data_IF_533356565919
#
_entry.id   IF_533356565919
#
_cell.length_a   1.000
_cell.length_b   1.000
_cell.length_c   1.000
_cell.angle_alpha   90.00
_cell.angle_beta   90.00
_cell.angle_gamma   90.00
#
_symmetry.space_group_name_H-M   'P 1'
#
loop_
_entity.id
_entity.type
_entity.pdbx_description
1 polymer ?
#
# COMPACT_ATOMS: atom_id res chain seq x y z
N UNK A 1 -13.92 17.81 27.26
CA UNK A 1 -13.82 17.31 26.18
C UNK A 1 -13.82 17.70 25.29
N UNK A 2 -13.10 16.73 24.14
CA UNK A 2 -12.92 17.26 22.30
C UNK A 2 -14.10 16.36 21.37
N UNK A 3 -14.40 16.96 20.34
CA UNK A 3 -15.50 16.47 19.63
C UNK A 3 -14.38 15.52 18.37
N UNK A 4 -14.92 14.07 18.52
CA UNK A 4 -14.40 13.22 18.04
C UNK A 4 -15.51 13.17 16.44
N UNK A 5 -14.73 14.01 15.52
CA UNK A 5 -15.73 14.18 14.27
C UNK A 5 -15.71 12.87 13.54
N UNK A 6 -16.29 11.99 14.31
CA UNK A 6 -16.07 10.69 13.68
C UNK A 6 -17.30 10.31 13.09
N UNK A 7 -17.19 10.03 11.14
CA UNK A 7 -18.59 9.35 10.80
C UNK A 7 -18.78 8.15 11.08
N UNK A 8 -19.73 7.66 11.36
CA UNK A 8 -20.45 5.65 12.01
C UNK A 8 -19.65 4.91 10.68
N UNK A 9 -18.10 4.09 10.89
CA UNK A 9 -17.82 3.31 10.32
C UNK A 9 -18.01 2.11 10.56
N UNK A 10 -17.89 0.76 10.16
CA UNK A 10 -18.46 -0.60 10.54
C UNK A 10 -17.91 -0.81 11.64
N UNK A 11 -18.57 -2.21 12.28
CA UNK A 11 -17.37 -2.65 13.39
C UNK A 11 -17.34 -3.41 13.11
N UNK A 12 -15.75 -3.68 13.62
CA UNK A 12 -14.70 -4.47 13.82
C UNK A 12 -14.52 -5.12 15.00
N UNK A 13 -14.23 -6.72 15.11
CA UNK A 13 -13.82 -7.33 16.15
C UNK A 13 -12.01 -7.71 15.95
N UNK A 14 -11.79 -6.55 17.07
CA UNK A 14 -10.30 -7.06 16.97
C UNK A 14 -9.48 -8.00 16.83
N UNK A 15 -9.81 -8.82 17.24
CA UNK A 15 -9.44 -10.42 17.33
C UNK A 15 -9.45 -10.95 16.19
N UNK A 16 -10.37 -10.66 15.40
CA UNK A 16 -11.01 -11.77 14.12
C UNK A 16 -10.91 -11.12 12.79
N UNK A 17 -10.19 -9.65 12.75
CA UNK A 17 -10.69 -8.81 11.61
C UNK A 17 -8.87 -8.87 11.21
N UNK A 18 -8.83 -9.07 9.82
CA UNK A 18 -7.52 -8.86 8.91
C UNK A 18 -6.40 -7.79 9.40
N UNK A 19 -5.51 -7.96 10.06
CA UNK A 19 -4.95 -6.75 10.64
C UNK A 19 -4.47 -5.69 10.06
N UNK A 20 -4.32 -6.09 8.69
CA UNK A 20 -4.11 -4.72 7.32
C UNK A 20 -5.17 -4.19 7.32
N UNK A 21 -6.42 -4.03 7.63
CA UNK A 21 -7.60 -3.34 8.20
C UNK A 21 -7.29 -2.04 9.41
N UNK A 22 -6.62 -2.95 10.43
CA UNK A 22 -6.73 -2.18 11.19
C UNK A 22 -5.12 -1.37 12.11
N UNK A 23 -4.30 -1.44 11.00
CA UNK A 23 -2.95 -1.17 10.71
C UNK A 23 -3.26 0.93 10.84
N UNK A 24 -2.83 1.33 11.72
CA UNK A 24 -2.32 2.74 11.85
C UNK A 24 -3.82 3.15 11.84
N UNK A 25 -4.46 2.51 12.77
CA UNK A 25 -6.10 3.09 12.88
C UNK A 25 -6.62 3.36 14.08
N UNK A 26 -6.95 4.25 14.45
CA UNK A 26 -7.94 5.08 16.00
C UNK A 26 -8.60 4.34 15.84
N UNK A 27 -9.19 3.54 17.05
CA UNK A 27 -10.16 2.37 17.47
C UNK A 27 -10.57 3.40 18.72
N UNK A 28 -12.43 3.44 18.46
CA UNK A 28 -13.18 3.31 19.73
C UNK A 28 -13.73 1.83 20.57
N UNK A 29 -12.86 1.50 21.20
CA UNK A 29 -13.22 -0.04 21.77
C UNK A 29 -14.28 0.79 23.24
N UNK A 30 -15.31 0.13 23.34
CA UNK A 30 -16.53 -0.39 24.03
C UNK A 30 -15.89 -0.53 25.59
N UNK A 31 -16.60 0.43 26.66
CA UNK A 31 -16.34 -0.22 27.98
C UNK A 31 -16.22 -2.15 28.09
N UNK A 32 -15.36 -2.46 28.93
CA UNK A 32 -15.32 -3.78 29.01
C UNK A 32 -14.45 -3.90 30.36
N UNK A 33 -14.91 -4.10 31.56
CA UNK A 33 -14.76 -4.25 32.56
C UNK A 33 -13.38 -5.06 32.21
N UNK A 34 -13.13 -6.71 31.79
CA UNK A 34 -12.46 -7.33 31.95
C UNK A 34 -10.48 -6.92 30.89
N UNK A 35 -10.58 -5.70 30.20
CA UNK A 35 -9.50 -5.00 30.12
C UNK A 35 -8.73 -4.81 31.63
N UNK A 36 -9.16 -3.95 32.26
CA UNK A 36 -8.91 -3.67 34.09
C UNK A 36 -8.13 -5.09 34.76
N UNK A 37 -8.92 -6.61 33.82
CA UNK A 37 -8.06 -7.35 35.14
C UNK A 37 -7.14 -7.89 34.48
N UNK A 38 -6.54 -7.87 32.95
CA UNK A 38 -5.87 -8.52 32.29
C UNK A 38 -4.72 -8.33 32.61
N UNK A 39 -3.38 -8.75 33.04
CA UNK A 39 -2.18 -9.03 32.84
C UNK A 39 -1.93 -7.87 32.24
N UNK A 40 -0.91 -6.64 32.74
CA UNK A 40 0.36 -5.79 31.89
C UNK A 40 -0.99 -4.76 31.61
N UNK A 41 -2.39 -4.79 31.82
CA UNK A 41 -2.77 -3.37 31.82
C UNK A 41 -4.25 -3.47 33.06
N UNK A 42 -3.27 -3.69 33.91
CA UNK A 42 -3.69 -2.69 35.88
C UNK A 42 -4.20 -1.81 35.90
N UNK A 43 -2.74 -0.94 34.82
CA UNK A 43 -2.77 0.57 35.10
C UNK A 43 -3.91 1.50 34.55
N UNK A 44 -4.28 0.74 33.29
CA UNK A 44 -5.93 1.36 32.64
C UNK A 44 -6.74 1.30 33.28
N UNK A 45 -6.71 3.32 33.56
CA UNK A 45 -8.06 3.58 33.97
C UNK A 45 -9.48 3.06 33.54
N UNK A 46 -10.16 3.01 34.58
CA UNK A 46 -11.40 1.80 34.65
C UNK A 46 -12.40 3.50 33.88
N UNK A 47 -12.87 2.80 32.62
CA UNK A 47 -14.25 3.63 31.73
C UNK A 47 -15.02 2.83 31.86
N UNK A 48 -16.11 3.70 32.13
CA UNK A 48 -17.36 3.22 31.39
C UNK A 48 -18.27 4.29 30.15
N UNK A 49 -17.49 4.38 29.54
CA UNK A 49 -17.68 4.92 28.51
C UNK A 49 -16.78 4.50 27.11
N UNK A 50 -16.01 3.89 27.47
CA UNK A 50 -15.13 3.19 26.48
C UNK A 50 -13.48 3.99 26.43
N UNK A 51 -13.20 3.68 25.54
CA UNK A 51 -11.55 3.78 25.55
C UNK A 51 -11.19 4.17 24.04
N UNK A 52 -10.47 5.28 23.91
CA UNK A 52 -9.89 5.89 22.57
C UNK A 52 -8.40 4.83 22.21
N UNK A 53 -8.33 4.29 21.57
CA UNK A 53 -7.25 3.32 21.25
C UNK A 53 -6.67 3.63 19.65
N UNK A 54 -5.47 3.29 19.54
CA UNK A 54 -4.56 3.24 17.60
C UNK A 54 -4.07 2.07 18.00
N UNK A 55 -4.49 1.03 16.89
CA UNK A 55 -3.66 -0.06 16.02
C UNK A 55 -3.23 -0.12 15.30
N UNK A 56 -1.42 -0.38 15.33
CA UNK A 56 -0.77 0.13 14.58
C UNK A 56 0.39 -1.38 14.53
N UNK A 57 0.72 -2.01 13.53
CA UNK A 57 2.10 -3.61 13.20
C UNK A 57 2.96 -2.92 13.83
N UNK A 58 3.48 -3.78 14.92
CA UNK A 58 4.93 -4.08 15.17
C UNK A 58 5.20 -5.24 15.57
N UNK A 59 5.79 -6.06 14.29
CA UNK A 59 5.70 -7.77 14.33
C UNK A 59 4.71 -7.74 14.57
N UNK A 60 4.02 -7.92 15.33
CA UNK A 60 2.40 -8.19 15.49
C UNK A 60 1.28 -6.96 16.00
N UNK A 61 0.28 -7.30 15.33
CA UNK A 61 -0.71 -6.44 16.10
C UNK A 61 -0.87 -6.19 17.75
N UNK A 62 -0.48 -4.46 17.71
CA UNK A 62 -0.83 -4.13 18.91
C UNK A 62 -1.73 -2.65 18.85
N UNK A 63 -2.36 -2.40 19.75
CA UNK A 63 -3.70 -1.60 20.79
C UNK A 63 -2.64 -0.45 21.38
N UNK A 64 -2.62 0.57 21.62
CA UNK A 64 -2.27 1.74 22.26
C UNK A 64 -3.36 2.02 22.76
N UNK A 65 -3.89 2.32 24.21
CA UNK A 65 -4.63 3.20 24.73
C UNK A 65 -4.17 4.65 24.98
N UNK A 66 -4.89 5.38 24.49
CA UNK A 66 -4.93 6.97 24.14
C UNK A 66 -4.96 7.84 24.93
N UNK A 67 -6.63 7.49 25.54
CA UNK A 67 -7.03 8.25 26.19
C UNK A 67 -8.90 7.35 26.46
N UNK A 68 -9.57 8.43 27.14
CA UNK A 68 -11.02 7.87 27.20
C UNK A 68 -12.29 8.66 25.77
N UNK A 69 -12.90 7.73 25.73
CA UNK A 69 -13.60 7.94 24.25
C UNK A 69 -15.46 8.06 25.10
N UNK A 70 -16.07 8.92 24.38
CA UNK A 70 -17.44 8.45 24.59
C UNK A 70 -18.37 8.47 23.21
N UNK A 71 -19.07 7.45 22.82
CA UNK A 71 -19.38 6.80 21.18
C UNK A 71 -20.47 7.86 21.11
N UNK A 72 -21.44 7.84 22.43
CA UNK A 72 -22.68 8.61 22.03
C UNK A 72 -22.64 10.51 22.12
N UNK A 73 -21.70 10.89 22.43
CA UNK A 73 -21.46 12.02 22.85
C UNK A 73 -20.41 12.41 21.61
N UNK A 74 -19.89 11.49 21.23
CA UNK A 74 -18.99 11.64 20.00
C UNK A 74 -17.80 13.20 20.86
N UNK A 75 -17.43 12.29 21.94
CA UNK A 75 -16.06 12.89 22.73
C UNK A 75 -15.34 12.21 22.88
N UNK A 76 -14.30 12.72 23.51
CA UNK A 76 -12.74 12.10 23.63
C UNK A 76 -11.47 12.69 24.42
N UNK A 77 -11.21 12.35 25.15
CA UNK A 77 -9.92 12.89 26.26
C UNK A 77 -8.78 12.17 26.41
N UNK A 78 -7.49 12.74 26.33
CA UNK A 78 -6.64 11.79 26.38
C UNK A 78 -6.24 11.75 27.76
N UNK A 79 -5.36 10.29 28.13
CA UNK A 79 -4.75 10.37 29.49
C UNK A 79 -4.07 11.35 29.90
N UNK A 80 -4.28 11.81 31.25
CA UNK A 80 -3.14 12.65 31.97
C UNK A 80 -1.95 12.17 32.01
N UNK A 81 -1.56 10.99 31.81
CA UNK A 81 -0.70 10.60 32.30
C UNK A 81 0.84 10.47 30.67
N UNK A 82 2.07 10.56 30.93
CA UNK A 82 3.09 10.32 29.96
C UNK A 82 3.20 8.78 29.44
N UNK A 83 2.64 8.33 30.21
CA UNK A 83 2.33 6.74 29.84
C UNK A 83 1.47 5.91 29.32
N UNK A 84 1.64 5.93 27.80
CA UNK A 84 1.15 5.24 26.69
C UNK A 84 0.87 3.61 27.30
N UNK A 85 -0.03 3.16 27.76
CA UNK A 85 -0.50 1.48 27.95
C UNK A 85 -0.74 0.79 26.43
N UNK A 86 -0.01 -0.25 26.05
CA UNK A 86 0.16 -0.92 24.50
C UNK A 86 0.56 -2.21 24.78
N UNK A 87 -0.83 -3.25 24.34
CA UNK A 87 -0.99 -4.41 24.82
C UNK A 87 -1.05 -4.99 23.13
N UNK A 88 -0.62 -6.55 23.06
CA UNK A 88 -0.78 -7.29 22.14
C UNK A 88 -2.18 -7.66 21.94
N UNK A 89 -2.87 -7.08 20.53
CA UNK A 89 -3.88 -7.92 20.03
C UNK A 89 -4.40 -9.06 20.41
N UNK A 90 -3.55 -9.57 20.38
CA UNK A 90 -3.61 -11.19 20.38
C UNK A 90 -3.81 -11.59 22.16
N UNK A 91 -3.56 -10.82 22.65
CA UNK A 91 -3.77 -10.79 24.52
C UNK A 91 -5.09 -10.28 25.06
N UNK A 92 -5.43 -9.31 24.14
CA UNK A 92 -6.83 -8.71 24.54
C UNK A 92 -7.99 -10.24 24.14
N UNK A 93 -9.21 -9.65 24.88
CA UNK A 93 -10.32 -10.49 24.48
C UNK A 93 -11.10 -9.42 23.27
N UNK A 94 -11.82 -10.68 23.09
CA UNK A 94 -12.06 -10.13 21.55
C UNK A 94 -13.13 -8.96 21.96
N UNK A 95 -13.37 -7.63 21.52
CA UNK A 95 -13.54 -6.66 21.54
C UNK A 95 -14.26 -6.11 20.45
N UNK A 96 -15.58 -5.24 20.60
CA UNK A 96 -15.85 -4.92 19.34
C UNK A 96 -15.15 -3.35 19.55
N UNK A 97 -14.56 -3.14 18.07
CA UNK A 97 -13.99 -1.70 17.88
C UNK A 97 -14.40 -1.46 16.84
N UNK A 98 -14.79 0.32 16.84
CA UNK A 98 -14.92 0.91 15.77
C UNK A 98 -13.54 1.50 15.19
N UNK A 99 -13.68 1.78 14.08
CA UNK A 99 -12.55 2.19 13.43
C UNK A 99 -12.78 3.82 13.16
N UNK A 100 -12.04 4.91 13.96
CA UNK A 100 -12.27 6.49 13.59
C UNK A 100 -11.46 6.69 12.60
N UNK A 101 -11.61 7.81 11.61
CA UNK A 101 -11.04 8.29 10.83
C UNK A 101 -10.24 9.30 11.67
N UNK A 102 -8.62 9.71 10.92
CA UNK A 102 -7.64 9.90 11.72
C UNK A 102 -8.09 11.58 11.63
N UNK A 103 -7.73 12.51 12.65
CA UNK A 103 -8.32 14.10 12.71
C UNK A 103 -6.44 14.63 12.60
N UNK A 104 -6.55 15.63 12.59
CA UNK A 104 -4.80 16.06 12.51
C UNK A 104 -4.96 16.77 13.96
N UNK A 105 -5.47 16.63 15.06
CA UNK A 105 -5.35 16.10 16.25
C UNK A 105 -4.88 14.89 16.88
N UNK A 106 -6.02 14.18 16.55
CA UNK A 106 -5.50 12.65 16.82
C UNK A 106 -3.88 12.27 16.47
N UNK A 107 -3.48 12.47 15.08
CA UNK A 107 -2.31 12.27 14.53
C UNK A 107 -1.43 13.41 15.25
N UNK A 108 -1.39 14.28 15.54
CA UNK A 108 -0.37 15.18 16.67
C UNK A 108 0.05 14.57 17.82
N UNK A 109 -1.06 13.72 18.38
CA UNK A 109 0.06 12.51 19.23
C UNK A 109 0.77 12.40 19.61
N UNK A 110 1.86 12.20 20.57
CA UNK A 110 3.30 12.15 20.29
C UNK A 110 3.38 10.89 19.86
N UNK A 111 2.79 9.89 21.06
CA UNK A 111 3.15 8.60 20.20
C UNK A 111 2.51 8.02 19.25
N UNK A 112 1.15 8.75 18.45
CA UNK A 112 0.97 8.18 17.20
C UNK A 112 2.53 8.77 16.13
N UNK A 113 2.85 10.02 16.51
CA UNK A 113 3.78 10.34 15.95
C UNK A 113 5.43 9.53 16.08
N UNK A 114 5.08 8.93 17.01
CA UNK A 114 6.80 8.10 16.93
C UNK A 114 6.23 7.05 16.39
N UNK A 115 5.06 6.14 16.21
CA UNK A 115 4.32 4.99 15.50
C UNK A 115 4.81 5.43 13.92
N UNK A 116 4.14 6.52 13.26
CA UNK A 116 4.50 7.06 11.96
C UNK A 116 5.60 7.08 11.74
N UNK A 117 6.33 7.90 12.40
CA UNK A 117 7.61 7.84 12.31
C UNK A 117 8.48 6.22 12.04
N UNK A 118 8.02 5.60 12.77
CA UNK A 118 8.87 4.37 12.59
C UNK A 118 8.16 3.34 11.22
N UNK A 119 6.83 4.25 10.73
CA UNK A 119 6.50 3.31 9.46
C UNK A 119 7.10 4.06 8.72
N UNK A 120 6.90 5.42 8.35
CA UNK A 120 7.78 6.22 7.62
C UNK A 120 9.40 5.22 7.27
N UNK A 121 10.17 5.26 7.85
CA UNK A 121 11.53 4.69 8.05
C UNK A 121 11.55 3.04 7.25
N UNK A 122 10.50 2.59 7.64
CA UNK A 122 9.66 1.13 7.05
C UNK A 122 8.95 1.31 6.06
N UNK A 123 8.77 2.17 4.68
CA UNK A 123 7.75 1.99 4.36
C UNK A 123 7.75 1.28 2.72
N UNK A 124 8.66 0.64 2.59
CA UNK A 124 8.91 -0.10 1.30
C UNK A 124 8.73 -1.83 2.12
N UNK A 125 8.96 -1.80 3.35
CA UNK A 125 8.53 -3.42 3.95
C UNK A 125 7.35 -3.27 4.10
N UNK A 126 6.36 -2.04 4.68
CA UNK A 126 5.28 -2.01 4.77
C UNK A 126 4.29 -1.92 3.59
N UNK A 127 4.77 -1.20 2.48
CA UNK A 127 4.17 -1.48 1.15
C UNK A 127 3.52 -2.13 0.87
N UNK A 128 4.46 -3.91 1.12
CA UNK A 128 3.89 -4.96 0.45
C UNK A 128 2.29 -5.64 1.58
N UNK A 129 2.58 -5.17 2.83
CA UNK A 129 0.86 -5.18 3.61
C UNK A 129 -0.08 -4.96 2.57
N UNK A 130 -0.08 -3.71 1.54
CA UNK A 130 -1.44 -3.37 0.74
C UNK A 130 -1.34 -4.35 -0.19
N UNK A 131 -0.67 -5.93 -0.56
CA UNK A 131 -0.69 -6.91 -1.65
C UNK A 131 -1.63 -7.77 -0.80
N UNK A 132 -3.11 -7.98 -1.05
CA UNK A 132 -4.19 -8.85 -0.49
C UNK A 132 -3.94 -10.29 -1.43
N UNK A 133 -3.31 -10.15 -2.19
CA UNK A 133 -3.43 -11.36 -3.24
C UNK A 133 -2.63 -12.92 -2.14
N UNK A 134 -1.38 -12.19 -1.44
CA UNK A 134 -0.75 -12.55 -0.62
C UNK A 134 -1.44 -13.23 0.81
N UNK A 135 -2.11 -12.75 1.46
CA UNK A 135 -2.45 -12.30 2.22
C UNK A 135 -2.52 -14.03 3.30
N UNK A 136 -3.06 -15.05 2.84
CA UNK A 136 -3.00 -16.48 2.74
C UNK A 136 -1.85 -16.58 3.29
N UNK A 137 -0.74 -16.65 2.24
CA UNK A 137 0.73 -16.75 2.41
C UNK A 137 1.38 -16.25 4.47
N UNK A 138 0.36 -15.05 4.93
CA UNK A 138 1.08 -14.46 6.09
C UNK A 138 0.64 -14.84 7.52
N UNK A 139 1.53 -15.36 8.27
CA UNK A 139 1.60 -15.59 9.77
C UNK A 139 0.17 -14.98 10.24
N UNK A 140 -0.66 -15.23 10.73
CA UNK A 140 -1.66 -14.95 11.21
C UNK A 140 -1.50 -14.13 12.58
N UNK A 141 -0.49 -14.47 13.51
CA UNK A 141 -0.02 -13.75 14.69
C UNK A 141 1.29 -12.53 14.29
N UNK A 142 1.93 -12.74 13.03
CA UNK A 142 3.10 -12.29 12.68
C UNK A 142 3.17 -12.06 11.36
N UNK A 143 2.45 -10.57 10.67
CA UNK A 143 2.10 -10.54 9.56
C UNK A 143 3.11 -10.34 8.61
N UNK A 144 4.88 -9.76 9.07
CA UNK A 144 5.80 -9.84 8.46
C UNK A 144 6.32 -11.11 8.37
N UNK A 145 6.13 -12.19 8.55
CA UNK A 145 6.45 -13.59 8.11
C UNK A 145 5.47 -14.14 6.83
N UNK A 146 6.01 -14.05 5.97
CA UNK A 146 5.32 -14.88 4.92
C UNK A 146 6.08 -16.38 4.86
N UNK A 147 5.06 -17.59 3.97
CA UNK A 147 5.48 -18.76 3.17
C UNK A 147 6.03 -18.45 1.89
N UNK A 148 7.25 -18.92 1.74
CA UNK A 148 6.91 -19.23 0.41
C UNK A 148 7.61 -20.17 -0.18
N UNK A 149 8.05 -20.90 -0.91
CA UNK A 149 7.83 -22.26 -1.70
C UNK A 149 8.85 -22.28 -2.12
N UNK A 150 9.87 -23.17 -2.29
CA UNK A 150 11.15 -23.93 -2.63
C UNK A 150 11.21 -25.07 -3.66
N UNK A 151 11.44 -25.15 -5.07
CA UNK A 151 11.37 -26.25 -5.43
C UNK A 151 12.83 -26.98 -5.22
N UNK A 152 12.80 -28.04 -4.67
CA UNK A 152 14.55 -28.84 -4.59
C UNK A 152 14.98 -28.91 -6.29
N UNK A 153 14.28 -29.22 -6.72
CA UNK A 153 14.89 -30.31 -8.09
C UNK A 153 14.36 -29.49 -9.50
N UNK A 154 13.99 -27.98 -9.18
CA UNK A 154 13.53 -27.41 -10.26
C UNK A 154 14.89 -26.90 -11.16
N UNK A 155 15.71 -26.72 -11.28
CA UNK A 155 17.06 -26.50 -12.15
C UNK A 155 17.40 -27.88 -12.54
N UNK A 156 17.14 -29.10 -12.52
CA UNK A 156 17.55 -30.35 -12.46
C UNK A 156 16.63 -30.63 -13.65
N UNK A 157 15.21 -30.65 -13.25
CA UNK A 157 13.94 -30.36 -14.20
C UNK A 157 14.03 -30.00 -15.61
N UNK A 158 14.61 -28.71 -15.09
CA UNK A 158 14.02 -27.91 -16.43
C UNK A 158 15.38 -27.85 -17.74
N UNK A 159 16.12 -27.78 -16.57
CA UNK A 159 17.37 -28.66 -17.03
C UNK A 159 16.97 -29.89 -18.39
N UNK A 160 16.57 -30.95 -17.67
CA UNK A 160 16.11 -32.05 -18.61
C UNK A 160 15.00 -31.78 -19.44
N UNK A 161 14.08 -31.03 -19.25
CA UNK A 161 12.87 -30.63 -19.54
C UNK A 161 13.64 -29.78 -21.10
N UNK A 162 14.48 -29.12 -20.86
CA UNK A 162 15.22 -27.81 -21.92
C UNK A 162 16.02 -28.98 -22.81
N UNK A 163 16.91 -30.25 -22.42
CA UNK A 163 17.71 -31.31 -23.22
C UNK A 163 16.34 -31.79 -24.14
N UNK A 164 15.11 -32.43 -23.33
CA UNK A 164 14.44 -32.85 -24.46
C UNK A 164 14.18 -32.11 -25.57
N UNK A 165 13.69 -30.55 -25.10
CA UNK A 165 13.18 -30.07 -26.23
C UNK A 165 14.55 -29.78 -27.50
N UNK A 166 15.59 -29.71 -26.74
CA UNK A 166 16.64 -29.43 -27.98
C UNK A 166 16.56 -30.30 -28.66
N UNK A 167 16.69 -31.64 -28.08
CA UNK A 167 16.39 -33.17 -29.04
C UNK A 167 15.65 -33.12 -29.66
N UNK A 168 14.41 -32.85 -29.50
CA UNK A 168 13.00 -32.90 -30.24
C UNK A 168 13.51 -31.73 -31.49
N UNK A 169 13.72 -30.28 -31.21
CA UNK A 169 13.99 -29.65 -32.19
C UNK A 169 15.28 -30.19 -33.24
N UNK A 170 15.94 -31.14 -32.73
CA UNK A 170 17.10 -31.53 -34.12
C UNK A 170 16.46 -32.45 -34.60
N UNK A 171 15.18 -33.80 -34.11
CA UNK A 171 14.48 -34.27 -34.62
C UNK A 171 13.56 -33.79 -35.69
N UNK A 172 13.31 -32.68 -35.25
CA UNK A 172 12.18 -31.66 -35.91
C UNK A 172 12.72 -31.52 -37.10
N UNK A 173 13.97 -30.75 -37.22
CA UNK A 173 15.00 -30.12 -37.90
C UNK A 173 15.42 -30.86 -39.41
N UNK A 174 15.98 -32.38 -38.90
CA UNK A 174 16.08 -33.52 -39.57
C UNK A 174 14.97 -33.72 -40.30
N UNK A 175 13.61 -34.34 -39.81
CA UNK A 175 12.67 -34.66 -40.32
C UNK A 175 12.35 -33.60 -41.53
N UNK A 176 12.12 -32.53 -41.45
CA UNK A 176 12.22 -31.47 -42.41
C UNK A 176 12.61 -31.66 -43.56
N UNK A 177 14.25 -31.57 -43.11
CA UNK A 177 15.29 -31.36 -44.44
C UNK A 177 14.91 -33.15 -45.07
N UNK A 178 14.77 -34.25 -44.47
CA UNK A 178 14.21 -35.60 -45.27
C UNK A 178 13.01 -34.92 -45.99
N UNK A 179 12.20 -34.50 -45.44
CA UNK A 179 10.78 -34.38 -46.49
C UNK A 179 11.01 -33.30 -47.14
N UNK A 180 11.94 -31.97 -47.27
CA UNK A 180 12.35 -31.92 -48.39
C UNK A 180 12.70 -32.13 -49.59
N UNK A 181 13.31 -33.52 -49.19
CA UNK A 181 14.42 -34.48 -50.48
C UNK A 181 13.37 -35.14 -50.77
N UNK A 182 12.74 -35.30 -49.95
CA UNK A 182 11.08 -36.50 -50.64
C UNK A 182 9.84 -35.93 -51.35
N UNK A 183 10.37 -34.59 -51.27
CA UNK A 183 8.84 -33.64 -52.04
C UNK A 183 7.61 -33.42 -51.31
N UNK A 184 7.81 -33.93 -49.82
CA UNK A 184 6.15 -33.77 -48.83
C UNK A 184 6.46 -32.41 -48.51
N UNK A 185 5.38 -31.63 -48.08
CA UNK A 185 5.44 -30.15 -47.32
C UNK A 185 5.30 -30.51 -46.08
N UNK A 186 6.24 -28.96 -45.90
CA UNK A 186 6.67 -29.43 -44.26
C UNK A 186 5.47 -29.51 -43.03
N UNK A 187 3.98 -28.93 -43.37
CA UNK A 187 3.25 -29.19 -42.44
C UNK A 187 2.25 -30.33 -42.70
N UNK A 188 2.91 -31.30 -43.52
CA UNK A 188 2.74 -32.94 -43.35
C UNK A 188 3.67 -33.85 -42.96
N UNK A 189 4.39 -33.09 -42.43
CA UNK A 189 5.58 -33.75 -41.12
C UNK A 189 5.03 -33.75 -40.02
N UNK A 190 4.70 -35.40 -39.58
CA UNK A 190 4.62 -35.61 -37.72
C UNK A 190 5.82 -36.27 -37.53
N UNK A 191 6.55 -35.62 -36.47
CA UNK A 191 7.27 -36.35 -35.86
C UNK A 191 6.65 -36.85 -34.41
N UNK A 192 6.56 -37.78 -33.86
CA UNK A 192 6.72 -38.65 -32.62
C UNK A 192 7.48 -37.78 -31.67
N UNK A 193 7.13 -38.00 -30.09
CA UNK A 193 7.58 -37.50 -29.44
C UNK A 193 8.20 -35.93 -28.79
N UNK A 194 6.86 -35.16 -28.88
CA UNK A 194 7.34 -33.83 -28.68
C UNK A 194 7.31 -33.94 -26.83
N UNK A 195 7.98 -33.00 -26.06
CA UNK A 195 8.36 -32.87 -24.72
C UNK A 195 7.17 -32.65 -24.37
N UNK A 196 6.85 -34.07 -23.50
CA UNK A 196 5.69 -33.72 -22.22
C UNK A 196 6.16 -32.76 -21.37
N UNK A 197 5.17 -31.75 -20.85
CA UNK A 197 5.18 -31.01 -19.38
C UNK A 197 6.02 -31.56 -18.64
N UNK A 198 6.57 -30.74 -17.89
CA UNK A 198 7.32 -31.47 -16.62
C UNK A 198 6.67 -31.98 -15.38
N UNK A 199 6.92 -32.95 -14.98
CA UNK A 199 6.31 -33.86 -14.39
C UNK A 199 5.77 -33.02 -12.87
N UNK A 200 5.16 -32.41 -12.48
CA UNK A 200 4.84 -31.74 -11.59
C UNK A 200 4.39 -33.04 -10.27
N UNK A 201 4.18 -34.17 -10.59
CA UNK A 201 4.12 -35.04 -9.35
C UNK A 201 5.74 -35.26 -8.58
N UNK A 202 6.60 -35.13 -9.44
CA UNK A 202 7.81 -35.44 -9.27
C UNK A 202 8.44 -34.13 -8.85
N UNK A 203 8.33 -33.39 -8.71
CA UNK A 203 8.75 -31.64 -8.18
C UNK A 203 8.42 -32.12 -6.31
N UNK A 204 9.47 -31.96 -5.67
CA UNK A 204 9.54 -31.99 -4.36
C UNK A 204 9.31 -30.37 -3.96
N UNK A 205 8.67 -30.11 -3.14
CA UNK A 205 8.34 -28.90 -2.34
C UNK A 205 8.47 -28.67 -1.47
N UNK A 206 8.83 -27.25 -0.91
CA UNK A 206 9.00 -27.29 0.45
C UNK A 206 8.80 -26.08 1.27
N UNK A 207 8.20 -25.57 2.35
CA UNK A 207 7.76 -24.42 2.20
C UNK A 207 8.58 -23.38 3.33
N UNK A 208 9.24 -22.73 2.98
CA UNK A 208 9.92 -21.58 4.27
C UNK A 208 9.64 -20.93 4.63
N UNK A 209 9.54 -20.15 5.50
CA UNK A 209 9.60 -18.97 6.18
C UNK A 209 10.55 -17.82 5.81
N UNK A 210 9.91 -16.39 5.37
CA UNK A 210 10.62 -15.70 4.86
C UNK A 210 9.61 -14.45 6.14
N UNK A 211 10.92 -13.34 6.10
CA UNK A 211 10.49 -12.13 6.98
C UNK A 211 11.12 -10.85 5.38
N UNK A 212 10.64 -9.42 5.89
CA UNK A 212 11.58 -8.20 4.79
C UNK A 212 11.10 -7.98 3.68
N UNK A 213 9.92 -8.94 3.05
CA UNK A 213 9.38 -8.87 2.24
C UNK A 213 9.26 -7.66 1.46
N UNK A 214 10.16 -6.90 0.22
CA UNK A 214 10.22 -5.74 -0.48
C UNK A 214 10.36 -6.04 -1.81
N UNK A 215 9.69 -4.85 -2.63
CA UNK A 215 9.90 -4.70 -3.83
C UNK A 215 11.54 -4.69 -4.59
N UNK A 216 11.89 -5.55 -5.21
CA UNK A 216 13.38 -4.66 -5.52
C UNK A 216 13.03 -4.33 -7.03
N UNK A 217 14.27 -4.10 -7.59
CA UNK A 217 14.57 -3.68 -9.27
C UNK A 217 14.16 -4.55 -10.16
N UNK A 218 14.32 -4.74 -11.16
CA UNK A 218 14.00 -5.86 -12.54
C UNK A 218 12.52 -6.25 -12.27
N UNK A 219 11.41 -5.95 -12.00
CA UNK A 219 10.19 -6.49 -11.49
C UNK A 219 10.47 -7.88 -10.33
N UNK A 220 11.56 -7.63 -9.85
CA UNK A 220 11.62 -8.54 -8.90
C UNK A 220 11.30 -8.70 -7.14
N UNK A 221 11.61 -9.47 -6.54
CA UNK A 221 11.12 -9.27 -4.94
C UNK A 221 12.55 -10.02 -4.11
N UNK A 222 12.70 -9.12 -3.36
CA UNK A 222 14.02 -9.95 -1.95
C UNK A 222 13.16 -10.07 -0.75
N UNK A 223 13.37 -10.67 0.19
CA UNK A 223 12.65 -11.16 1.60
C UNK A 223 14.33 -11.60 2.18
N UNK A 224 14.36 -12.21 3.85
CA UNK A 224 15.31 -12.53 4.47
C UNK A 224 14.58 -13.87 4.72
N UNK A 225 15.66 -15.00 5.08
CA UNK A 225 15.47 -16.40 5.48
C UNK A 225 15.53 -16.64 7.33
N UNK A 226 14.36 -16.95 7.32
CA UNK A 226 14.17 -17.50 8.99
C UNK A 226 14.48 -18.62 9.09
N UNK A 227 14.50 -19.42 8.41
CA UNK A 227 14.94 -21.03 8.68
C UNK A 227 16.12 -21.57 7.58
N UNK A 228 16.91 -21.89 7.40
CA UNK A 228 17.63 -22.72 6.90
C UNK A 228 16.57 -23.45 5.65
N UNK A 229 16.87 -23.53 4.84
CA UNK A 229 16.40 -24.52 3.75
C UNK A 229 17.22 -25.56 3.37
N UNK A 230 16.05 -26.67 3.69
CA UNK A 230 16.23 -27.96 3.89
C UNK A 230 17.09 -28.64 2.48
N UNK A 231 18.14 -29.19 2.74
CA UNK A 231 18.58 -30.33 1.59
C UNK A 231 20.32 -29.04 0.71
N UNK A 232 20.02 -27.87 1.41
CA UNK A 232 20.55 -26.96 0.29
C UNK A 232 21.55 -26.06 1.02
N UNK A 233 23.03 -25.80 1.04
CA UNK A 233 23.58 -25.46 2.09
C UNK A 233 24.15 -23.76 1.38
N UNK A 234 23.31 -23.31 -0.05
CA UNK A 234 23.47 -22.45 -0.55
C UNK A 234 22.85 -21.62 0.22
N UNK A 235 22.12 -21.18 0.65
CA UNK A 235 21.36 -19.87 1.85
C UNK A 235 20.78 -20.60 3.00
N UNK A 236 21.28 -20.03 4.25
CA UNK A 236 20.66 -19.82 5.71
C UNK A 236 19.81 -18.77 6.09
N UNK A 237 19.81 -19.24 6.88
CA UNK A 237 18.99 -18.07 7.93
C UNK A 237 19.66 -17.30 8.25
N UNK A 238 19.07 -15.84 7.77
CA UNK A 238 19.66 -14.46 8.13
C UNK A 238 20.06 -13.91 6.63
N UNK A 239 20.10 -14.78 5.65
CA UNK A 239 20.22 -14.54 4.69
C UNK A 239 19.31 -13.72 3.50
N UNK A 240 19.48 -12.92 2.71
CA UNK A 240 18.89 -12.53 1.22
C UNK A 240 19.01 -13.28 0.18
N UNK A 241 17.39 -13.92 0.18
CA UNK A 241 16.57 -14.28 -1.31
C UNK A 241 16.18 -13.71 -2.01
N UNK A 242 16.11 -13.70 -3.47
CA UNK A 242 15.07 -13.58 -4.51
C UNK A 242 14.23 -14.56 -4.65
N UNK A 243 12.72 -13.69 -4.70
CA UNK A 243 11.33 -14.50 -4.44
C UNK A 243 10.59 -13.44 -5.62
N UNK A 244 10.38 -14.99 -6.63
CA UNK A 244 9.05 -14.56 -7.60
C UNK A 244 7.58 -14.48 -6.96
N UNK A 245 7.36 -13.67 -7.37
CA UNK A 245 5.55 -13.78 -6.70
C UNK A 245 4.63 -13.83 -8.17
N UNK A 246 4.01 -14.71 -8.00
CA UNK A 246 3.75 -15.64 -9.21
C UNK A 246 1.86 -16.07 -9.32
N UNK A 247 1.23 -15.07 -9.75
CA UNK A 247 -0.35 -15.17 -10.06
C UNK A 247 -0.77 -16.39 -11.19
N UNK A 248 -1.94 -17.02 -10.67
CA UNK A 248 -2.41 -17.93 -11.44
C UNK A 248 -3.77 -17.79 -11.35
N UNK A 249 -4.45 -18.29 -12.23
CA UNK A 249 -6.10 -18.02 -12.49
C UNK A 249 -6.53 -19.83 -12.36
N UNK A 250 -7.10 -20.41 -11.42
CA UNK A 250 -7.37 -21.51 -11.70
C UNK A 250 -8.78 -21.85 -12.27
N UNK A 251 -8.72 -22.50 -13.62
CA UNK A 251 -9.92 -22.33 -14.15
C UNK A 251 -11.16 -23.34 -13.67
N UNK A 252 -11.20 -23.77 -13.04
CA UNK A 252 -12.31 -24.07 -12.26
C UNK A 252 -13.18 -23.67 -11.28
N UNK A 253 -13.02 -22.48 -10.68
CA UNK A 253 -13.49 -21.76 -10.00
C UNK A 253 -12.98 -19.99 -10.37
N UNK A 254 -12.32 -20.06 -11.24
CA UNK A 254 -12.00 -18.60 -11.58
C UNK A 254 -10.92 -17.42 -10.73
N UNK A 255 -10.73 -17.96 -9.65
CA UNK A 255 -10.03 -17.48 -8.86
C UNK A 255 -8.67 -17.24 -8.74
N UNK A 256 -7.54 -16.29 -8.94
CA UNK A 256 -6.51 -15.81 -8.56
C UNK A 256 -5.79 -16.74 -8.05
N UNK A 257 -4.65 -17.38 -7.16
CA UNK A 257 -3.99 -17.62 -6.63
C UNK A 257 -2.58 -17.24 -6.75
N UNK A 258 -2.04 -16.09 -5.85
CA UNK A 258 -0.77 -16.06 -5.59
C UNK A 258 0.32 -16.88 -5.04
N UNK A 259 1.10 -17.10 -4.93
CA UNK A 259 2.54 -18.25 -5.21
C UNK A 259 4.11 -17.26 -4.77
N UNK A 260 4.55 -17.51 -3.53
CA UNK A 260 6.42 -16.94 -3.18
C UNK A 260 6.81 -17.94 -3.64
N UNK A 261 7.61 -17.75 -4.47
CA UNK A 261 9.10 -18.80 -5.10
C UNK A 261 9.93 -18.02 -4.47
N UNK A 262 10.80 -18.71 -4.02
CA UNK A 262 12.17 -18.42 -3.17
C UNK A 262 13.51 -19.27 -4.43
N UNK A 263 14.15 -18.07 -5.52
CA UNK A 263 14.99 -18.14 -6.34
C UNK A 263 16.22 -18.04 -5.86
N UNK A 264 17.12 -19.28 -5.56
CA UNK A 264 17.84 -19.58 -4.91
C UNK A 264 19.68 -18.67 -5.61
N UNK A 265 19.04 -19.03 -7.01
CA UNK A 265 20.73 -19.09 -7.88
C UNK A 265 20.22 -17.48 -8.36
N UNK A 266 18.87 -16.67 -8.41
CA UNK A 266 19.01 -15.54 -8.73
C UNK A 266 20.21 -14.08 -7.53
N UNK A 267 20.16 -13.27 -8.06
CA UNK A 267 21.18 -12.27 -7.41
C UNK A 267 19.78 -11.67 -6.91
N UNK A 268 19.83 -11.10 -6.21
CA UNK A 268 19.13 -9.98 -4.93
C UNK A 268 19.69 -8.81 -5.32
N UNK A 269 18.20 -7.84 -6.33
CA UNK A 269 18.21 -7.06 -6.82
C UNK A 269 18.13 -6.04 -5.58
N UNK A 270 18.80 -4.69 -5.62
CA UNK A 270 18.49 -3.56 -5.20
C UNK A 270 17.08 -2.95 -4.98
N UNK A 271 16.87 -2.02 -4.32
CA UNK A 271 15.64 -1.26 -3.57
C UNK A 271 15.59 -0.14 -4.23
N UNK A 272 16.04 0.71 -5.50
CA UNK A 272 16.48 1.69 -5.92
C UNK A 272 15.31 2.26 -6.68
N UNK A 273 14.99 3.93 -6.15
CA UNK A 273 14.07 4.50 -6.93
C UNK A 273 14.85 4.94 -7.58
N UNK A 274 14.92 4.69 -9.09
CA UNK A 274 14.59 5.45 -10.53
C UNK A 274 13.75 6.42 -10.61
N UNK A 275 13.29 7.96 -10.70
CA UNK A 275 12.22 8.00 -11.88
C UNK A 275 12.07 9.08 -12.21
N UNK A 276 11.87 9.85 -13.44
CA UNK A 276 11.94 10.81 -14.25
C UNK A 276 10.05 12.06 -13.39
N UNK A 277 10.28 12.98 -14.37
CA UNK A 277 9.43 14.06 -14.09
C UNK A 277 8.53 13.67 -15.28
N UNK A 278 7.46 13.46 -15.83
CA UNK A 278 6.82 14.01 -16.78
C UNK A 278 6.35 14.95 -17.28
N UNK A 279 7.09 14.86 -18.78
CA UNK A 279 6.92 15.74 -19.87
C UNK A 279 5.35 16.82 -19.86
N UNK A 280 4.89 17.38 -19.55
CA UNK A 280 3.52 17.68 -19.73
C UNK A 280 3.04 17.87 -21.01
N UNK A 281 2.28 17.78 -22.18
CA UNK A 281 1.89 18.20 -23.75
C UNK A 281 1.60 19.45 -23.65
N UNK A 282 0.92 20.22 -22.47
CA UNK A 282 0.33 21.41 -22.17
C UNK A 282 1.51 22.42 -21.53
N UNK A 283 1.42 22.99 -21.80
CA UNK A 283 1.86 24.27 -21.15
C UNK A 283 1.66 24.70 -19.93
N UNK A 284 2.84 25.00 -18.80
CA UNK A 284 1.95 25.42 -17.62
C UNK A 284 1.17 26.25 -17.30
N UNK A 285 -0.08 25.74 -16.40
CA UNK A 285 -1.05 26.71 -16.74
C UNK A 285 -1.31 27.04 -14.91
N UNK A 286 -0.88 28.18 -14.54
CA UNK A 286 -0.70 28.98 -13.04
C UNK A 286 -2.48 30.24 -12.92
N UNK A 287 -3.15 29.57 -12.07
CA UNK A 287 -4.14 30.12 -12.06
C UNK A 287 -4.83 30.33 -10.51
N UNK A 288 -5.03 31.35 -10.20
CA UNK A 288 -5.33 31.72 -8.56
C UNK A 288 -6.80 32.10 -8.73
N UNK A 289 -7.39 31.38 -8.07
CA UNK A 289 -9.10 31.27 -8.09
C UNK A 289 -9.14 31.79 -6.46
N UNK A 290 -9.96 33.45 -6.57
CA UNK A 290 -10.50 33.75 -5.33
C UNK A 290 -11.98 33.32 -4.62
N UNK A 291 -12.38 32.88 -4.13
CA UNK A 291 -13.86 32.19 -3.82
C UNK A 291 -14.08 33.16 -2.42
N UNK A 292 -15.43 33.57 -2.68
CA UNK A 292 -16.00 34.02 -1.50
C UNK A 292 -17.86 33.83 -1.61
N UNK A 293 -18.23 33.88 0.15
CA UNK A 293 -19.75 33.68 0.25
C UNK A 293 -20.45 34.95 0.11
N UNK A 294 -21.70 34.75 -0.65
CA UNK A 294 -22.07 36.04 -0.34
C UNK A 294 -23.05 36.10 0.97
N UNK A 295 -22.96 35.05 1.93
CA UNK A 295 -23.57 34.66 3.10
C UNK A 295 -22.73 34.84 4.56
N UNK A 296 -21.69 34.87 4.23
CA UNK A 296 -20.87 34.67 5.19
C UNK A 296 -19.34 35.18 4.71
N UNK A 297 -18.11 35.62 5.80
CA UNK A 297 -17.16 36.12 6.03
C UNK A 297 -16.28 35.01 5.19
N UNK A 298 -16.59 34.12 4.52
CA UNK A 298 -15.89 33.00 3.95
C UNK A 298 -15.23 33.82 2.61
N UNK A 299 -13.63 33.97 2.78
CA UNK A 299 -13.08 34.67 1.41
C UNK A 299 -12.10 33.99 1.53
N UNK A 300 -11.30 33.42 0.38
CA UNK A 300 -10.28 32.27 0.55
C UNK A 300 -9.69 32.22 -1.27
N UNK A 301 -8.18 32.52 -1.11
CA UNK A 301 -7.65 32.27 -2.47
C UNK A 301 -6.61 30.97 -2.82
N UNK A 302 -6.74 29.90 -3.65
CA UNK A 302 -6.69 29.12 -4.37
C UNK A 302 -5.88 28.88 -5.46
N UNK A 303 -4.21 28.41 -4.99
CA UNK A 303 -3.63 28.92 -6.45
C UNK A 303 -3.25 27.07 -6.80
N UNK A 304 -3.63 27.27 -7.91
CA UNK A 304 -3.58 25.78 -8.59
C UNK A 304 -2.83 25.81 -10.15
N UNK A 305 -2.28 24.88 -10.14
CA UNK A 305 -1.00 24.73 -11.64
C UNK A 305 -0.04 23.79 -11.31
N UNK A 306 1.14 24.20 -12.10
CA UNK A 306 2.21 24.10 -12.39
C UNK A 306 3.10 25.56 -12.27
N UNK A 307 3.92 25.24 -11.12
CA UNK A 307 4.98 26.55 -11.15
C UNK A 307 6.57 26.05 -11.73
N UNK A 308 7.60 27.31 -11.10
CA UNK A 308 8.20 27.47 -11.71
C UNK A 308 9.89 26.76 -11.13
N UNK A 309 9.01 26.08 -10.03
CA UNK A 309 9.92 25.07 -8.88
C UNK A 309 9.17 23.51 -8.95
N UNK A 310 9.04 23.36 -10.06
CA UNK A 310 8.66 21.74 -10.25
C UNK A 310 9.55 21.08 -9.92
N UNK A 311 10.79 21.59 -10.00
CA UNK A 311 12.11 20.75 -9.70
C UNK A 311 12.18 20.77 -8.32
N UNK A 312 11.51 21.46 -7.44
CA UNK A 312 11.72 21.27 -5.98
C UNK A 312 10.30 20.41 -5.74
N UNK A 313 9.45 21.20 -5.72
CA UNK A 313 7.94 19.98 -5.64
C UNK A 313 8.21 18.61 -6.18
N UNK A 314 8.66 17.91 -7.24
CA UNK A 314 9.18 16.67 -7.49
C UNK A 314 10.56 16.30 -6.62
N UNK A 315 11.35 17.38 -5.83
CA UNK A 315 11.82 16.44 -4.96
C UNK A 315 11.09 16.05 -3.78
N UNK A 316 10.40 17.00 -3.58
CA UNK A 316 9.55 17.07 -2.23
C UNK A 316 8.27 15.70 -2.20
N UNK A 317 7.85 15.22 -3.40
CA UNK A 317 7.20 14.73 -3.67
C UNK A 317 8.06 13.04 -3.91
N UNK A 318 9.27 12.98 -4.42
CA UNK A 318 10.44 11.75 -4.08
C UNK A 318 10.86 11.47 -2.29
N UNK A 319 10.89 13.02 -1.96
CA UNK A 319 11.45 12.58 -0.43
C UNK A 319 9.62 11.92 0.01
N UNK A 320 8.47 12.17 0.13
CA UNK A 320 7.42 11.96 1.08
C UNK A 320 7.02 10.19 0.48
N UNK A 321 7.79 10.06 -0.92
CA UNK A 321 7.37 8.81 -1.16
C UNK A 321 8.30 7.91 -0.70
N UNK A 322 9.77 8.48 -0.46
CA UNK A 322 10.50 7.58 0.35
C UNK A 322 10.29 7.65 1.65
N UNK A 323 9.30 8.69 2.12
CA UNK A 323 8.90 8.64 3.77
C UNK A 323 7.69 7.76 3.74
N UNK A 324 7.38 7.03 2.77
CA UNK A 324 5.94 6.23 2.77
C UNK A 324 4.86 7.25 2.67
N UNK A 325 4.55 8.28 2.76
CA UNK A 325 3.60 9.03 2.77
C UNK A 325 2.88 9.37 1.31
N UNK A 326 3.00 8.21 0.34
CA UNK A 326 2.07 8.16 -0.63
C UNK A 326 1.30 6.80 -0.64
N UNK A 327 0.60 6.87 -1.56
CA UNK A 327 -0.22 5.14 -1.85
C UNK A 327 0.92 4.36 -1.86
N UNK A 328 1.33 2.88 -0.91
CA UNK A 328 1.70 1.97 -1.14
C UNK A 328 2.26 1.46 -2.60
N UNK A 329 1.03 1.21 -3.39
CA UNK A 329 1.55 0.42 -4.80
C UNK A 329 2.35 1.88 -5.68
N UNK A 330 2.17 3.15 -5.65
CA UNK A 330 2.63 4.11 -6.27
C UNK A 330 4.50 3.01 -5.86
N UNK A 331 4.90 3.07 -4.29
CA UNK A 331 5.94 3.13 -4.22
C UNK A 331 6.86 1.59 -4.52
N UNK A 332 5.99 0.97 -4.63
CA UNK A 332 6.01 -0.66 -5.61
C UNK A 332 6.75 -0.52 -6.73
N UNK A 333 5.50 -0.18 -7.81
CA UNK A 333 5.91 0.10 -8.79
C UNK A 333 7.42 1.23 -9.14
N UNK A 334 7.32 2.36 -8.44
CA UNK A 334 8.90 3.13 -8.45
C UNK A 334 9.93 2.45 -8.19
N UNK A 335 10.32 0.58 -7.63
CA UNK A 335 11.39 0.20 -7.47
C UNK A 335 11.42 -0.55 -8.56
N UNK A 336 10.13 -1.52 -9.01
CA UNK A 336 10.11 -2.68 -9.80
C UNK A 336 10.12 -2.31 -11.23
N UNK A 337 9.93 -0.91 -12.19
CA UNK A 337 9.88 -0.46 -12.94
C UNK A 337 10.57 0.56 -13.36
N UNK A 338 11.28 0.75 -14.18
CA UNK A 338 12.01 1.76 -15.02
C UNK A 338 11.14 2.70 -16.02
N UNK A 339 10.22 2.06 -16.12
CA UNK A 339 8.82 3.00 -17.52
C UNK A 339 8.56 4.15 -16.41
N UNK A 340 8.72 4.51 -15.71
CA UNK A 340 7.64 5.50 -14.69
C UNK A 340 8.47 6.58 -15.03
N UNK A 341 7.40 7.52 -15.25
CA UNK A 341 7.26 8.99 -15.51
C UNK A 341 5.83 9.45 -13.70
N UNK A 342 6.21 10.79 -13.10
CA UNK A 342 6.12 10.95 -12.07
C UNK A 342 5.16 12.40 -12.66
N UNK A 343 3.78 12.44 -13.08
CA UNK A 343 3.27 13.63 -13.14
C UNK A 343 2.31 14.36 -11.87
N UNK A 344 2.66 15.73 -11.75
CA UNK A 344 2.30 16.78 -10.68
C UNK A 344 1.52 17.77 -11.29
N UNK A 345 0.73 18.35 -10.63
CA UNK A 345 -0.15 19.43 -10.18
C UNK A 345 -0.54 20.01 -8.85
N UNK A 346 -0.71 21.04 -8.93
CA UNK A 346 -1.40 21.60 -7.71
C UNK A 346 -3.21 22.07 -8.01
N UNK A 347 -3.56 21.18 -7.06
CA UNK A 347 -5.26 21.43 -7.03
C UNK A 347 -6.20 21.24 -6.71
N UNK A 348 -7.47 21.56 -6.49
CA UNK A 348 -7.92 21.80 -5.80
C UNK A 348 -9.00 20.51 -5.15
N UNK A 349 -9.09 20.15 -3.81
CA UNK A 349 -10.08 19.28 -3.49
C UNK A 349 -11.45 19.39 -2.49
N UNK A 350 -11.72 19.04 -2.47
CA UNK A 350 -13.18 19.12 -1.70
C UNK A 350 -13.74 17.90 -1.01
N UNK A 351 -13.66 18.01 0.25
CA UNK A 351 -14.45 17.12 1.75
C UNK A 351 -15.60 17.22 0.97
N UNK A 352 -16.13 15.61 0.88
CA UNK A 352 -17.30 15.21 0.57
C UNK A 352 -18.11 15.24 2.02
N UNK A 353 -17.61 15.38 3.11
CA UNK A 353 -18.49 14.85 4.12
C UNK A 353 -18.38 17.13 4.84
N UNK A 354 -17.56 17.08 5.00
CA UNK A 354 -17.87 18.82 5.53
C UNK A 354 -17.71 19.70 4.89
N UNK A 355 -17.52 19.31 3.56
CA UNK A 355 -17.33 20.61 2.76
C UNK A 355 -15.85 21.58 2.53
N UNK A 356 -15.20 21.35 3.34
CA UNK A 356 -13.79 21.92 3.57
C UNK A 356 -12.31 21.82 2.31
N UNK A 357 -12.08 22.73 1.56
CA UNK A 357 -11.73 22.97 0.05
C UNK A 357 -9.85 22.97 0.60
N UNK A 358 -9.45 22.13 0.03
CA UNK A 358 -7.86 22.52 -0.07
C UNK A 358 -7.57 22.36 -0.86
N UNK A 359 -6.18 22.61 -0.95
CA UNK A 359 -4.82 22.71 -2.08
C UNK A 359 -4.29 21.49 -2.15
N UNK A 360 -4.16 20.32 -2.88
CA UNK A 360 -3.49 18.92 -2.87
C UNK A 360 -2.40 19.20 -4.00
N UNK A 361 -1.18 18.37 -4.09
CA UNK A 361 -0.26 18.34 -4.92
C UNK A 361 -1.12 16.76 -5.72
N UNK A 362 -1.61 16.84 -6.69
CA UNK A 362 -2.28 15.74 -7.35
C UNK A 362 -0.97 14.61 -8.04
N UNK A 363 -0.25 13.74 -6.97
CA UNK A 363 0.69 12.88 -7.69
C UNK A 363 0.40 11.54 -8.47
N UNK A 364 0.65 11.68 -9.79
CA UNK A 364 0.40 10.34 -10.30
C UNK A 364 1.64 9.73 -10.99
N UNK A 365 1.37 8.57 -10.91
CA UNK A 365 2.50 7.72 -11.55
C UNK A 365 2.01 7.36 -13.02
N UNK A 366 2.49 7.42 -14.14
CA UNK A 366 2.14 7.10 -15.16
C UNK A 366 3.21 5.89 -15.51
N UNK A 367 2.61 5.03 -15.89
CA UNK A 367 3.34 3.61 -16.94
C UNK A 367 2.73 3.65 -18.08
N UNK A 368 3.55 3.15 -19.35
CA UNK A 368 2.68 2.44 -20.21
C UNK A 368 1.13 1.88 -20.29
N UNK A 369 1.12 1.02 -19.11
CA UNK A 369 0.40 0.11 -18.85
C UNK A 369 -1.19 0.80 -17.85
N UNK A 370 -0.32 1.63 -17.42
CA UNK A 370 -1.67 2.58 -16.26
C UNK A 370 -1.29 3.45 -16.20
N UNK A 371 -2.29 4.24 -15.61
CA UNK A 371 -1.83 5.26 -14.72
C UNK A 371 -2.65 4.89 -13.16
N UNK A 372 -1.61 5.15 -11.93
CA UNK A 372 -2.02 5.51 -10.64
C UNK A 372 -2.46 7.14 -10.15
N UNK A 373 -3.22 7.33 -9.34
CA UNK A 373 -2.88 8.26 -8.41
C UNK A 373 -3.50 8.57 -7.18
N UNK A 374 -3.13 9.29 -6.58
CA UNK A 374 -2.71 9.29 -5.04
C UNK A 374 -4.14 9.64 -4.44
N UNK A 375 -4.01 9.11 -3.33
CA UNK A 375 -5.42 9.49 -2.51
C UNK A 375 -5.18 10.55 -1.00
N UNK A 376 -6.27 11.78 -1.56
CA UNK A 376 -6.51 12.83 -0.52
C UNK A 376 -7.61 12.08 0.68
N UNK A 377 -6.73 12.49 1.80
CA UNK A 377 -7.97 12.79 3.15
C UNK A 377 -8.43 13.99 3.90
N UNK A 378 -9.37 14.15 3.83
CA UNK A 378 -9.38 15.83 4.85
C UNK A 378 -9.43 15.85 5.88
N UNK A 379 -8.36 17.03 6.72
CA UNK A 379 -7.57 16.70 7.90
C UNK A 379 -8.81 17.18 8.91
N UNK A 380 -9.80 17.78 8.65
CA UNK A 380 -11.00 18.15 9.33
C UNK A 380 -11.59 16.85 9.82
N UNK A 381 -11.74 15.86 9.36
CA UNK A 381 -12.83 14.66 9.28
C UNK A 381 -12.48 13.60 8.76
N UNK A 382 -11.23 13.67 8.10
CA UNK A 382 -10.13 12.50 7.61
C UNK A 382 -11.34 11.61 6.67
N UNK A 383 -12.38 12.14 6.17
CA UNK A 383 -13.15 11.95 4.89
C UNK A 383 -12.33 12.02 3.31
N UNK A 384 -12.42 10.88 2.54
CA UNK A 384 -11.57 11.25 1.06
C UNK A 384 -12.23 12.21 0.45
N UNK A 385 -10.88 13.25 -0.21
CA UNK A 385 -11.24 14.59 -0.55
C UNK A 385 -11.62 13.89 -2.51
N UNK A 386 -12.23 14.47 -3.34
CA UNK A 386 -12.68 14.85 -4.58
C UNK A 386 -11.93 15.86 -5.03
N UNK A 387 -11.02 15.23 -6.03
CA UNK A 387 -10.76 16.41 -6.82
C UNK A 387 -11.72 17.51 -7.82
N UNK A 388 -11.21 18.61 -7.34
CA UNK A 388 -12.50 19.74 -8.27
C UNK A 388 -12.05 19.71 -9.41
N UNK A 389 -12.47 19.50 -10.85
CA UNK A 389 -12.42 20.30 -12.23
C UNK A 389 -12.50 21.19 -11.99
N UNK A 390 -11.67 22.33 -13.46
CA UNK A 390 -12.07 23.79 -12.78
C UNK A 390 -13.13 24.29 -13.13
N UNK A 391 -13.63 23.76 -14.13
CA UNK A 391 -14.91 24.09 -14.66
C UNK A 391 -16.51 23.97 -13.28
N UNK A 392 -15.84 23.30 -12.31
CA UNK A 392 -16.80 23.25 -11.02
C UNK A 392 -16.47 24.24 -10.31
N UNK A 393 -15.36 25.11 -10.02
CA UNK A 393 -14.88 25.46 -9.23
C UNK A 393 -15.74 26.50 -8.43
N UNK A 394 -16.44 27.22 -10.00
CA UNK A 394 -17.69 28.38 -9.92
C UNK A 394 -18.93 27.69 -9.41
N UNK A 395 -18.74 26.82 -8.67
CA UNK A 395 -19.48 26.20 -8.65
C UNK A 395 -19.92 25.65 -7.19
N UNK A 396 -19.16 25.45 -6.19
CA UNK A 396 -18.53 24.98 -4.98
C UNK A 396 -19.54 25.20 -3.94
N UNK A 397 -19.43 24.52 -3.21
CA UNK A 397 -20.78 25.36 -1.72
C UNK A 397 -19.58 25.75 -0.74
N UNK A 398 -20.20 26.48 0.26
CA UNK A 398 -19.37 27.47 1.23
C UNK A 398 -19.17 26.68 2.33
N UNK A 399 -17.94 25.74 2.73
CA UNK A 399 -17.49 24.83 3.76
C UNK A 399 -18.34 25.60 4.83
N UNK A 400 -18.62 27.03 5.72
CA UNK A 400 -19.47 27.70 6.37
C UNK A 400 -20.90 27.26 6.69
N UNK A 401 -21.27 27.76 5.09
CA UNK A 401 -22.70 28.15 5.65
C UNK A 401 -23.10 27.06 4.23
N UNK A 402 -22.84 26.13 3.61
CA UNK A 402 -23.48 25.89 2.13
C UNK A 402 -23.85 26.08 1.34
N UNK A 403 -23.98 27.46 1.56
CA UNK A 403 -24.63 28.25 0.32
C UNK A 403 -23.17 28.24 -0.74
N UNK A 404 -23.95 28.51 -2.09
CA UNK A 404 -22.83 28.66 -3.73
C UNK A 404 -21.96 29.91 -3.58
N UNK A 405 -20.83 29.18 -3.52
CA UNK A 405 -20.11 30.30 -3.67
C UNK A 405 -19.48 30.95 -5.08
N UNK A 406 -19.24 32.26 -5.38
CA UNK A 406 -19.09 33.10 -6.32
C UNK A 406 -17.52 33.12 -6.37
N UNK A 407 -17.48 32.84 -7.58
CA UNK A 407 -15.86 33.25 -8.25
C UNK A 407 -15.88 35.01 -7.86
N UNK A 408 -14.61 35.14 -7.23
CA UNK A 408 -14.51 36.64 -7.02
C UNK A 408 -13.15 37.35 -8.11
N UNK A 409 -12.53 36.31 -8.00
CA UNK A 409 -11.02 36.92 -9.06
C UNK A 409 -10.28 35.57 -9.59
N UNK A 410 -10.22 35.54 -11.11
CA UNK A 410 -9.32 34.68 -11.78
C UNK A 410 -8.20 35.56 -12.14
N UNK A 411 -7.21 35.12 -11.70
CA UNK A 411 -5.43 35.40 -11.61
C UNK A 411 -5.05 34.85 -12.31
N UNK A 412 -3.90 34.70 -12.80
CA UNK A 412 -2.56 34.47 -13.56
C UNK A 412 -1.31 34.53 -12.14
N UNK A 413 -0.67 33.62 -11.51
CA UNK A 413 0.22 33.47 -10.61
C UNK A 413 1.60 33.61 -11.11
N UNK A 414 2.41 34.28 -10.36
CA UNK A 414 3.84 34.11 -11.06
C UNK A 414 4.80 33.09 -10.34
N UNK A 415 4.43 32.04 -9.25
CA UNK A 415 4.85 30.72 -8.58
C UNK A 415 5.53 31.11 -7.37
N UNK A 416 5.52 32.43 -6.65
CA UNK A 416 5.37 32.60 -5.54
C UNK A 416 4.84 32.73 -4.53
N UNK A 417 4.82 31.34 -3.74
CA UNK A 417 3.68 31.55 -2.58
C UNK A 417 3.75 32.88 -1.77
N UNK A 418 2.27 33.95 -1.99
CA UNK A 418 2.70 34.63 -0.92
C UNK A 418 2.20 34.67 0.25
N UNK A 419 2.30 33.08 1.02
CA UNK A 419 2.63 32.60 2.28
C UNK A 419 3.07 30.99 2.54
#
# INVERSE_FOLDING_TARGET
>A
MKKLNAKRVKRHMLRTSEFWQLDEKFLVISPDKKLCTLTGMESLPESDTGYLGYAYLDDTLRVAFLGFCNEEDETYKFFDSDQVLVAQASMLPTLLVRIVKPTEELEKHPFVQGVLEFHESDALRRSTLALRQIDHLRDPLRPAILKAVWIKDEVELEKTYNESVEQFLEVLVAAYEQAEKDGIRARDVEVEGEPGPLPVDAMSVEFVRITDFVPANNGTWRAVLLDNIPGTNKKKKGDDVAVSLVTTTFEEDGQNYSMLFIELDAPVEDTKISVASFKPSRLPWRIAYTLACSVCDFKDTYYLGRSGEDRLMFKEIIEEIRRGRIDPLIAIDLVQRDDCEIDFSRELYRCRSCGTLDVKRRVRLITKEHTLSAMYYCLECGERMSHVKRGHIASLDCPQCREQLKPVEEALWDGVNPH
#
